data_IF_195727548193
#
_entry.id   IF_195727548193
#
_cell.length_a   1.000
_cell.length_b   1.000
_cell.length_c   1.000
_cell.angle_alpha   90.00
_cell.angle_beta   90.00
_cell.angle_gamma   90.00
#
_symmetry.space_group_name_H-M   'P 1'
#
loop_
_entity.id
_entity.type
_entity.pdbx_description
1 polymer ?
#
# COMPACT_ATOMS: atom_id res chain seq x y z
N UNK A 1 -34.26 10.86 2.76
CA UNK A 1 -33.33 9.84 1.27
C UNK A 1 -31.89 10.10 1.44
N UNK A 2 -31.44 8.89 1.83
CA UNK A 2 -29.61 8.88 1.89
C UNK A 2 -29.55 8.04 1.03
N UNK A 3 -28.72 7.64 0.12
CA UNK A 3 -28.01 6.84 -0.39
C UNK A 3 -27.30 6.00 0.34
N UNK A 4 -27.36 4.86 0.90
CA UNK A 4 -26.72 3.95 1.92
C UNK A 4 -26.21 3.16 0.98
N UNK A 5 -25.19 2.30 1.85
CA UNK A 5 -24.52 0.84 1.08
C UNK A 5 -25.74 0.05 0.36
N UNK A 6 -26.98 -0.72 0.93
CA UNK A 6 -27.88 -0.71 0.16
C UNK A 6 -28.20 0.10 -1.01
N UNK A 7 -28.65 1.05 -0.70
CA UNK A 7 -29.16 1.50 -2.51
C UNK A 7 -27.58 1.58 -3.93
N UNK A 8 -26.28 1.35 -3.35
CA UNK A 8 -25.42 1.48 -4.07
C UNK A 8 -25.20 -0.09 -4.22
N UNK A 9 -25.76 -0.83 -3.83
CA UNK A 9 -25.50 -2.71 -3.95
C UNK A 9 -26.71 -2.74 -5.28
N UNK A 10 -27.97 -1.49 -4.91
CA UNK A 10 -29.19 -2.08 -5.65
C UNK A 10 -28.79 -1.82 -7.26
N UNK A 11 -28.10 -0.34 -7.21
CA UNK A 11 -27.62 -0.32 -9.02
C UNK A 11 -26.17 -1.15 -9.51
N UNK A 12 -25.35 -1.68 -8.01
CA UNK A 12 -24.80 -2.21 -8.76
C UNK A 12 -24.95 -3.87 -9.54
N UNK A 13 -25.91 -4.03 -8.46
CA UNK A 13 -26.62 -5.23 -9.38
C UNK A 13 -27.30 -5.37 -10.61
N UNK A 14 -27.86 -4.04 -10.76
CA UNK A 14 -28.54 -3.55 -12.51
C UNK A 14 -27.55 -3.39 -12.66
N UNK A 15 -26.67 -2.91 -12.96
CA UNK A 15 -24.80 -3.00 -13.61
C UNK A 15 -25.01 -3.85 -14.22
N UNK A 16 -24.22 -5.35 -13.06
CA UNK A 16 -23.91 -6.49 -12.94
C UNK A 16 -24.96 -7.25 -14.59
N UNK A 17 -26.33 -7.38 -14.39
CA UNK A 17 -26.88 -7.69 -14.81
C UNK A 17 -27.32 -7.24 -16.71
N UNK A 18 -26.80 -6.13 -16.91
CA UNK A 18 -26.52 -5.42 -18.17
C UNK A 18 -25.04 -5.96 -18.55
N UNK A 19 -24.38 -5.85 -17.85
CA UNK A 19 -22.63 -6.51 -17.97
C UNK A 19 -21.91 -7.60 -17.79
N UNK A 20 -22.72 -8.39 -17.29
CA UNK A 20 -23.03 -9.63 -16.41
C UNK A 20 -21.31 -9.59 -15.81
N UNK A 21 -21.81 -10.78 -14.70
CA UNK A 21 -21.09 -11.19 -13.40
C UNK A 21 -19.30 -11.12 -13.66
N UNK A 22 -19.02 -11.68 -15.07
CA UNK A 22 -18.28 -12.07 -15.49
C UNK A 22 -16.83 -10.56 -16.32
N UNK A 23 -17.47 -9.60 -16.66
CA UNK A 23 -17.27 -8.34 -16.95
C UNK A 23 -16.27 -7.60 -15.78
N UNK A 24 -16.94 -7.40 -14.97
CA UNK A 24 -16.34 -6.43 -13.50
C UNK A 24 -15.18 -6.86 -13.18
N UNK A 25 -14.34 -8.35 -13.13
CA UNK A 25 -13.38 -9.02 -12.55
C UNK A 25 -12.34 -8.51 -14.03
N UNK A 26 -12.96 -8.57 -15.35
CA UNK A 26 -12.08 -8.65 -15.93
C UNK A 26 -11.74 -7.31 -16.03
N UNK A 27 -12.33 -5.99 -15.95
CA UNK A 27 -12.19 -4.93 -15.95
C UNK A 27 -11.66 -4.40 -15.06
N UNK A 28 -11.63 -5.01 -13.64
CA UNK A 28 -11.06 -4.60 -12.29
C UNK A 28 -9.34 -5.23 -12.49
N UNK A 29 -9.26 -6.32 -12.90
CA UNK A 29 -7.74 -6.58 -13.41
C UNK A 29 -7.16 -5.95 -13.85
N UNK A 30 -7.78 -5.33 -15.46
CA UNK A 30 -6.94 -4.37 -16.12
C UNK A 30 -6.37 -3.02 -15.32
N UNK A 31 -7.93 -2.29 -15.06
CA UNK A 31 -7.84 -1.06 -13.72
C UNK A 31 -6.78 -1.23 -12.87
N UNK A 32 -6.86 -2.53 -12.35
CA UNK A 32 -5.51 -2.77 -11.12
C UNK A 32 -4.14 -3.01 -11.33
N UNK A 33 -3.96 -3.46 -12.40
CA UNK A 33 -2.88 -3.78 -12.60
C UNK A 33 -2.24 -1.94 -13.07
N UNK A 34 -2.98 -1.43 -14.26
CA UNK A 34 -2.96 0.09 -14.43
C UNK A 34 -2.50 0.97 -13.45
N UNK A 35 -3.69 0.49 -12.15
CA UNK A 35 -3.53 1.35 -10.81
C UNK A 35 -1.96 1.36 -10.27
N UNK A 36 -1.77 -0.24 -10.10
CA UNK A 36 -0.27 -0.59 -9.66
C UNK A 36 1.36 0.08 -10.49
N UNK A 37 0.91 0.04 -11.97
CA UNK A 37 1.64 0.75 -12.77
C UNK A 37 1.93 1.93 -12.38
N UNK A 38 0.88 2.63 -12.53
CA UNK A 38 0.93 4.15 -12.26
C UNK A 38 1.47 4.27 -10.62
N UNK A 39 1.16 3.58 -9.49
CA UNK A 39 1.72 3.74 -8.48
C UNK A 39 3.25 3.61 -8.60
N UNK A 40 3.56 3.29 -8.82
CA UNK A 40 4.98 2.47 -8.98
C UNK A 40 5.73 3.83 -10.16
N UNK A 41 5.44 3.97 -10.69
CA UNK A 41 6.03 4.94 -11.64
C UNK A 41 5.33 6.52 -10.82
N UNK A 42 4.66 6.66 -10.28
CA UNK A 42 4.26 8.00 -9.05
C UNK A 42 5.32 7.95 -8.18
N UNK A 43 5.81 6.70 -7.70
CA UNK A 43 6.63 6.21 -5.89
C UNK A 43 8.16 6.67 -7.19
N UNK A 44 8.63 6.25 -7.95
CA UNK A 44 9.80 6.40 -8.31
C UNK A 44 10.19 7.66 -9.09
N UNK A 45 8.95 8.32 -9.77
CA UNK A 45 9.21 10.12 -9.90
C UNK A 45 9.35 10.58 -8.34
N UNK A 46 8.80 10.52 -7.31
CA UNK A 46 9.04 11.05 -6.41
C UNK A 46 10.20 11.22 -5.89
N UNK A 47 10.68 9.53 -6.18
CA UNK A 47 11.83 9.31 -5.14
C UNK A 47 13.22 10.11 -6.17
N UNK A 48 13.02 10.36 -7.52
CA UNK A 48 14.02 11.37 -8.40
C UNK A 48 13.93 12.56 -7.83
N UNK A 49 13.19 13.29 -8.00
CA UNK A 49 12.44 14.83 -7.58
C UNK A 49 12.98 15.41 -5.97
N UNK A 50 12.57 13.79 -5.21
CA UNK A 50 13.13 14.10 -4.46
C UNK A 50 15.31 14.20 -4.27
N UNK A 51 15.45 13.43 -4.88
CA UNK A 51 17.13 12.91 -5.10
C UNK A 51 17.30 14.69 -5.58
N UNK A 52 16.84 15.18 -6.73
CA UNK A 52 17.39 16.26 -7.33
C UNK A 52 17.24 17.33 -6.44
N UNK A 53 15.94 17.66 -5.50
CA UNK A 53 16.03 18.58 -5.00
C UNK A 53 17.12 18.50 -3.85
N UNK A 54 17.03 17.31 -3.34
CA UNK A 54 18.70 17.15 -2.42
C UNK A 54 19.99 17.57 -3.22
N UNK A 55 19.76 17.73 -4.03
CA UNK A 55 21.33 18.08 -5.08
C UNK A 55 21.26 19.52 -5.21
N UNK A 56 20.38 20.21 -5.69
CA UNK A 56 20.48 21.92 -5.78
C UNK A 56 20.44 22.25 -4.44
N UNK A 57 19.67 21.80 -3.10
CA UNK A 57 20.03 22.87 -2.26
C UNK A 57 21.06 21.31 -1.75
N UNK A 58 22.32 22.23 -1.41
CA UNK A 58 23.47 21.65 -0.62
C UNK A 58 23.31 21.38 0.91
N UNK A 59 22.65 20.07 1.14
CA UNK A 59 22.27 20.27 2.46
C UNK A 59 22.49 18.73 3.13
N UNK A 60 23.12 18.18 3.92
CA UNK A 60 23.83 17.00 3.98
C UNK A 60 22.69 16.41 4.47
N UNK A 61 22.48 15.00 3.86
CA UNK A 61 21.71 13.59 4.48
C UNK A 61 21.64 13.17 5.77
N UNK A 62 20.72 13.82 6.89
CA UNK A 62 20.64 12.66 8.13
C UNK A 62 19.79 11.27 7.21
N UNK A 63 20.86 10.53 7.94
CA UNK A 63 20.68 9.26 8.32
C UNK A 63 19.16 8.51 8.84
N UNK A 64 19.13 7.15 8.38
CA UNK A 64 18.25 7.11 9.13
C UNK A 64 16.35 6.51 9.26
N UNK A 65 16.55 5.50 8.00
CA UNK A 65 15.06 4.47 8.52
C UNK A 65 15.12 3.07 8.08
N UNK A 66 16.44 2.39 8.18
CA UNK A 66 16.54 1.14 8.27
C UNK A 66 15.09 0.81 9.01
N UNK A 67 14.15 0.48 8.54
CA UNK A 67 13.28 -0.90 9.17
C UNK A 67 12.48 -1.05 10.32
N UNK A 68 11.59 -0.26 11.03
CA UNK A 68 10.58 -0.81 11.88
C UNK A 68 9.91 -1.60 10.87
N UNK A 69 10.36 -2.70 11.44
CA UNK A 69 9.14 -4.35 11.33
C UNK A 69 8.88 -4.07 12.35
N UNK A 70 7.36 -3.64 12.85
CA UNK A 70 6.68 -3.78 14.67
C UNK A 70 6.88 -5.77 13.71
N UNK A 71 6.95 -6.43 14.48
CA UNK A 71 6.90 -7.60 15.18
C UNK A 71 7.79 -8.77 15.45
N UNK A 72 7.64 -8.95 16.66
CA UNK A 72 8.33 -10.11 17.54
C UNK A 72 9.11 -9.36 18.95
N UNK A 73 8.77 -9.59 20.14
CA UNK A 73 10.04 -9.28 21.18
C UNK A 73 10.42 -10.68 21.25
N UNK A 74 11.81 -10.25 21.42
CA UNK A 74 12.69 -11.49 21.84
C UNK A 74 12.62 -12.20 22.94
N UNK A 75 12.92 -13.61 22.85
CA UNK A 75 12.70 -14.58 24.05
C UNK A 75 13.67 -13.80 24.90
N UNK A 76 13.59 -14.00 26.69
CA UNK A 76 14.16 -13.90 27.37
C UNK A 76 15.42 -14.75 27.09
N UNK A 77 17.13 -14.46 27.50
CA UNK A 77 18.10 -15.55 27.90
C UNK A 77 17.55 -16.22 28.74
N UNK A 78 18.23 -17.49 29.12
CA UNK A 78 18.24 -18.27 30.46
C UNK A 78 18.70 -17.62 31.08
N UNK A 79 17.54 -18.08 32.59
CA UNK A 79 18.16 -17.85 34.15
C UNK A 79 19.54 -18.71 34.48
N UNK A 80 20.38 -18.47 34.00
CA UNK A 80 21.67 -19.06 35.09
C UNK A 80 21.26 -19.33 36.35
N UNK A 81 20.92 -20.83 36.46
CA UNK A 81 20.90 -21.28 38.31
C UNK A 81 22.04 -22.07 38.82
N UNK A 82 23.00 -20.58 39.08
CA UNK A 82 24.51 -21.05 39.83
C UNK A 82 23.86 -21.86 40.99
N UNK A 83 23.69 -23.26 41.32
CA UNK A 83 23.37 -23.69 42.20
C UNK A 83 24.68 -24.55 42.48
N UNK A 84 25.84 -24.06 43.87
CA UNK A 84 26.73 -24.35 43.98
C UNK A 84 27.17 -23.83 45.45
#
# INVERSE_FOLDING_TARGET
MRLGPPEIILILVVVILIFGVGKLPQIGKSLGEGLRSFKKAQDEVNTEVKAINASVEGKPAPKEKVVETPSTPPPPPPQASDDA
#
